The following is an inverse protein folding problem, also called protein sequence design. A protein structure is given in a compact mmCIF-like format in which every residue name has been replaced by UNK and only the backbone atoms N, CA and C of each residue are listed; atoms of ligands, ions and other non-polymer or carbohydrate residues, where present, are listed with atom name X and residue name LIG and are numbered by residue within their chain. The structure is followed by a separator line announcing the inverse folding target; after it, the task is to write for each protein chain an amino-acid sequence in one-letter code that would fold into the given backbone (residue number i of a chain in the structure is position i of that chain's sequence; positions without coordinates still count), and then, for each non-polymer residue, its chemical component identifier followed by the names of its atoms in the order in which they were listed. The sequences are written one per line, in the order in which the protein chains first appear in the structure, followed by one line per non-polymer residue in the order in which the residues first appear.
data_IF_345391170192
#
_entry.id   IF_345391170192
#
_cell.length_a   1.000
_cell.length_b   1.000
_cell.length_c   1.000
_cell.angle_alpha   90.00
_cell.angle_beta   90.00
_cell.angle_gamma   90.00
#
_symmetry.space_group_name_H-M   'P 1'
#
loop_
_entity.id
_entity.type
_entity.pdbx_description
1 polymer ?
#
# COMPACT_ATOMS: atom_id res chain seq x y z
N UNK A 1 8.03 -7.53 -3.10
CA UNK A 1 7.85 -8.45 -3.99
C UNK A 1 7.28 -8.96 -5.24
N UNK A 2 7.32 -7.53 -6.27
CA UNK A 2 6.74 -7.94 -7.79
C UNK A 2 7.32 -8.91 -8.42
N UNK A 3 6.25 -9.02 -9.69
CA UNK A 3 7.02 -10.04 -11.04
C UNK A 3 7.88 -9.98 -11.18
N UNK A 4 8.70 -8.68 -11.90
CA UNK A 4 10.13 -8.58 -11.85
C UNK A 4 11.33 -8.78 -11.19
N UNK A 5 11.01 -9.10 -9.86
CA UNK A 5 11.47 -9.27 -8.79
C UNK A 5 11.49 -11.13 -8.78
N UNK A 6 10.24 -11.70 -9.25
CA UNK A 6 10.32 -13.23 -9.28
C UNK A 6 11.20 -13.63 -10.74
N UNK A 7 10.81 -12.87 -11.81
CA UNK A 7 11.38 -13.21 -12.83
C UNK A 7 13.04 -13.55 -12.73
N UNK A 8 13.49 -12.38 -12.40
CA UNK A 8 14.80 -12.28 -11.79
C UNK A 8 15.89 -13.29 -10.52
N UNK A 9 14.79 -13.53 -9.86
CA UNK A 9 15.36 -14.56 -8.79
C UNK A 9 14.61 -15.99 -8.46
N UNK A 10 14.33 -16.37 -9.65
CA UNK A 10 12.99 -17.71 -9.76
C UNK A 10 14.00 -18.93 -9.75
N UNK A 11 14.88 -18.78 -9.83
CA UNK A 11 16.36 -20.10 -9.52
C UNK A 11 16.70 -19.98 -7.55
N UNK A 12 16.35 -18.80 -7.36
CA UNK A 12 16.95 -18.90 -5.65
C UNK A 12 15.97 -20.40 -5.06
N UNK A 13 16.78 -20.97 -4.30
CA UNK A 13 16.65 -22.10 -3.47
C UNK A 13 14.83 -22.26 -3.26
N UNK A 14 14.57 -20.72 -2.11
CA UNK A 14 13.08 -21.16 -1.78
C UNK A 14 11.76 -20.85 -3.07
N UNK A 15 12.43 -20.04 -3.92
CA UNK A 15 11.13 -19.97 -5.01
C UNK A 15 11.05 -21.21 -5.42
N UNK A 16 12.18 -21.98 -6.18
CA UNK A 16 12.25 -23.25 -6.61
C UNK A 16 11.64 -23.96 -5.93
N UNK A 17 11.98 -24.21 -4.31
CA UNK A 17 11.08 -25.01 -3.42
C UNK A 17 9.05 -24.52 -3.43
N UNK A 18 8.61 -23.52 -3.25
CA UNK A 18 7.69 -23.40 -3.76
C UNK A 18 7.33 -23.45 -5.08
N UNK A 19 7.37 -23.08 -5.66
CA UNK A 19 7.14 -23.98 -7.57
C UNK A 19 7.34 -25.02 -7.68
N UNK A 20 7.96 -26.20 -6.70
CA UNK A 20 7.37 -27.62 -6.72
C UNK A 20 6.49 -28.65 -5.75
N UNK A 21 6.31 -27.41 -4.80
CA UNK A 21 5.36 -27.56 -4.01
C UNK A 21 4.10 -27.04 -4.10
N UNK A 22 3.75 -25.97 -4.57
CA UNK A 22 2.94 -25.04 -4.59
C UNK A 22 2.58 -24.72 -6.10
N UNK A 23 1.77 -23.39 -6.13
CA UNK A 23 1.43 -22.71 -7.40
C UNK A 23 1.80 -21.04 -7.08
N UNK A 24 2.41 -20.71 -8.60
CA UNK A 24 3.17 -18.97 -8.25
C UNK A 24 2.78 -19.02 -10.14
N UNK A 25 1.97 -17.63 -9.32
CA UNK A 25 0.91 -16.71 -10.04
C UNK A 25 1.64 -15.33 -10.69
N UNK A 26 1.29 -14.41 -11.98
CA UNK A 26 0.98 -13.44 -12.08
C UNK A 26 -0.14 -12.63 -11.44
N UNK A 27 -0.08 -11.69 -10.27
CA UNK A 27 -1.43 -11.22 -10.70
C UNK A 27 -1.15 -9.56 -11.31
N UNK A 28 -2.31 -8.66 -11.27
CA UNK A 28 -2.76 -7.44 -11.26
C UNK A 28 -2.80 -6.87 -9.96
N UNK A 29 -1.70 -5.59 -9.55
CA UNK A 29 -2.25 -5.19 -8.74
C UNK A 29 -3.51 -4.29 -9.06
N UNK A 30 -4.01 -4.08 -7.71
CA UNK A 30 -5.85 -2.99 -7.88
C UNK A 30 -5.20 -1.59 -7.83
N UNK A 31 -6.01 -0.78 -8.49
CA UNK A 31 -5.68 0.57 -8.92
C UNK A 31 -5.82 1.37 -7.61
N UNK A 32 -5.78 2.43 -7.21
CA UNK A 32 -4.14 2.73 -7.47
C UNK A 32 -3.35 1.63 -6.85
N UNK A 33 -1.98 1.71 -7.25
CA UNK A 33 -1.20 0.49 -7.40
C UNK A 33 -0.20 0.88 -6.20
N UNK A 34 -0.63 1.47 -5.34
CA UNK A 34 0.00 1.93 -3.70
C UNK A 34 0.05 0.74 -2.72
N UNK A 35 0.87 1.10 -1.22
CA UNK A 35 0.95 0.18 -0.01
C UNK A 35 -0.35 0.24 0.45
N UNK A 36 -0.91 1.47 0.84
CA UNK A 36 -1.97 2.25 1.68
C UNK A 36 -3.54 1.53 0.83
N UNK A 37 -3.19 1.69 0.10
CA UNK A 37 -4.46 0.94 -0.60
C UNK A 37 -4.44 -0.81 -0.48
N UNK A 38 -3.45 -1.03 -0.80
CA UNK A 38 -3.43 -2.65 -1.09
C UNK A 38 -3.09 -3.13 0.41
N UNK A 39 -2.93 -2.63 0.93
CA UNK A 39 -2.25 -2.95 2.77
C UNK A 39 -3.75 -2.76 3.60
N UNK A 40 -4.22 -1.87 3.20
CA UNK A 40 -6.12 -1.99 3.59
C UNK A 40 -6.99 -2.75 3.06
N UNK A 41 -6.88 -3.12 1.60
CA UNK A 41 -7.49 -4.39 1.27
C UNK A 41 -7.16 -5.76 1.84
N UNK A 42 -5.97 -5.58 2.33
CA UNK A 42 -5.56 -7.24 2.51
C UNK A 42 -5.73 -7.38 4.00
N UNK A 43 -5.99 -5.96 5.17
CA UNK A 43 -6.61 -6.23 6.21
C UNK A 43 -8.34 -6.08 6.28
N UNK A 44 -8.90 -5.06 5.56
CA UNK A 44 -10.21 -5.30 5.55
C UNK A 44 -11.20 -6.28 4.51
N UNK A 45 -10.17 -6.63 3.26
CA UNK A 45 -11.16 -7.68 2.09
C UNK A 45 -11.81 -6.56 1.31
N UNK A 46 -11.87 -5.21 1.31
CA UNK A 46 -12.55 -3.67 0.76
C UNK A 46 -11.98 -3.59 -0.20
N UNK A 47 -12.51 -3.76 -1.77
CA UNK A 47 -11.88 -2.66 -2.95
C UNK A 47 -11.80 -1.24 -2.01
N UNK A 48 -11.03 -0.52 -3.31
CA UNK A 48 -10.59 0.89 -2.77
C UNK A 48 -11.64 1.76 -2.54
N UNK A 49 -12.88 1.49 -3.27
CA UNK A 49 -13.66 2.54 -3.88
C UNK A 49 -14.60 2.13 -2.16
N UNK A 50 -14.55 0.51 -1.95
CA UNK A 50 -15.77 1.19 -0.55
C UNK A 50 -14.86 1.28 0.52
N UNK A 51 -13.37 1.23 0.70
CA UNK A 51 -12.47 1.60 1.90
C UNK A 51 -12.46 2.85 2.15
N UNK A 52 -11.90 3.82 1.13
CA UNK A 52 -12.21 5.29 0.96
C UNK A 52 -10.10 5.04 0.67
N UNK A 53 -9.76 4.23 1.31
CA UNK A 53 -7.76 4.42 1.70
C UNK A 53 -7.32 3.80 -0.14
N UNK A 54 -7.30 5.13 -1.00
CA UNK A 54 -7.05 4.81 -2.33
C UNK A 54 -5.92 5.08 -2.55
N UNK A 55 -5.06 5.77 -2.02
CA UNK A 55 -3.33 6.05 -2.52
C UNK A 55 -2.48 6.58 -0.67
N UNK A 56 -1.41 7.09 -1.41
CA UNK A 56 -0.72 6.74 -0.21
C UNK A 56 -0.65 8.27 0.01
N UNK A 57 -1.17 9.44 -0.30
CA UNK A 57 -1.74 10.70 -0.24
C UNK A 57 -2.80 10.76 -0.89
N UNK A 58 -4.14 11.38 0.15
CA UNK A 58 -5.28 12.04 -0.71
C UNK A 58 -5.89 13.04 -0.12
N UNK A 59 -6.79 13.80 -0.55
CA UNK A 59 -7.97 14.48 0.01
C UNK A 59 -8.69 14.17 0.97
N UNK A 60 -8.58 14.45 2.40
CA UNK A 60 -9.83 13.95 3.01
C UNK A 60 -10.89 15.17 3.40
N UNK A 61 -11.97 14.96 3.06
CA UNK A 61 -12.89 16.01 3.38
C UNK A 61 -13.12 16.65 4.75
N UNK A 62 -13.25 15.44 5.26
CA UNK A 62 -13.07 16.16 7.02
C UNK A 62 -11.90 16.98 7.36
N UNK A 63 -10.98 16.87 7.15
CA UNK A 63 -9.67 17.38 7.47
C UNK A 63 -9.91 18.43 6.60
N UNK A 64 -10.29 18.93 5.63
CA UNK A 64 -10.55 19.77 4.17
C UNK A 64 -8.40 19.82 3.79
N UNK A 65 -8.05 18.89 3.90
CA UNK A 65 -6.59 18.42 3.48
C UNK A 65 -6.11 17.43 2.86
N UNK A 66 -5.23 17.69 2.07
CA UNK A 66 -4.39 15.89 1.92
C UNK A 66 -3.35 15.26 3.20
N UNK A 67 -3.62 14.15 2.70
CA UNK A 67 -3.52 13.09 4.57
C UNK A 67 -2.34 12.71 3.80
N UNK A 68 -1.97 11.70 4.54
CA UNK A 68 -0.99 10.30 4.75
C UNK A 68 -1.69 9.40 5.45
N UNK A 69 -2.58 8.63 4.80
CA UNK A 69 -3.47 7.76 6.22
C UNK A 69 -2.71 6.61 6.76
N UNK A 70 -1.43 6.32 6.40
CA UNK A 70 -0.86 5.27 6.90
C UNK A 70 0.02 5.61 7.98
N UNK A 71 0.09 6.96 8.05
CA UNK A 71 0.74 7.80 9.04
C UNK A 71 -0.46 8.76 10.63
N UNK A 72 -1.70 8.31 9.93
CA UNK A 72 -3.04 9.27 10.48
C UNK A 72 -2.03 10.82 10.58
N UNK A 73 -1.71 11.50 9.01
CA UNK A 73 -1.18 12.84 9.44
C UNK A 73 -1.30 13.59 8.40
N UNK A 74 -1.54 14.92 8.74
CA UNK A 74 -0.65 15.80 7.14
C UNK A 74 -0.16 15.27 6.29
N UNK A 75 -0.19 15.52 5.20
CA UNK A 75 0.98 15.24 3.95
C UNK A 75 2.09 16.49 4.38
N UNK A 76 3.45 16.29 3.94
CA UNK A 76 4.29 17.04 3.88
C UNK A 76 4.84 17.24 5.54
N UNK A 77 4.56 15.67 6.33
CA UNK A 77 5.49 15.64 7.28
C UNK A 77 5.69 14.13 7.59
N UNK A 78 6.86 13.71 8.13
CA UNK A 78 7.20 12.80 8.95
C UNK A 78 6.48 12.22 10.34
N UNK A 79 5.86 13.37 10.79
CA UNK A 79 5.22 12.98 12.47
C UNK A 79 4.10 12.24 12.16
N UNK A 80 3.93 11.21 13.36
CA UNK A 80 2.51 10.70 13.08
C UNK A 80 1.85 11.52 13.89
N UNK A 81 0.28 10.30 13.74
CA UNK A 81 -0.99 11.17 14.50
C UNK A 81 -1.10 12.24 14.88
N UNK A 82 -0.66 13.19 13.87
CA UNK A 82 -0.84 14.79 13.67
C UNK A 82 -2.48 15.28 13.51
N UNK A 83 -3.20 14.28 13.02
CA UNK A 83 -4.79 14.00 13.07
C UNK A 83 -5.43 13.91 14.20
N UNK A 84 -4.71 13.19 15.20
CA UNK A 84 -5.48 12.82 16.43
C UNK A 84 -6.32 14.02 17.11
N UNK A 85 -6.01 15.16 17.23
CA UNK A 85 -6.69 16.35 18.13
C UNK A 85 -7.95 17.04 16.91
N UNK A 86 -7.97 16.43 15.48
CA UNK A 86 -8.58 17.07 14.29
C UNK A 86 -9.86 16.28 14.22
N UNK A 87 -9.74 14.86 13.76
CA UNK A 87 -10.38 13.81 13.45
C UNK A 87 -10.49 12.49 14.26
N UNK A 88 -11.67 11.97 14.72
CA UNK A 88 -11.50 10.24 14.80
C UNK A 88 -11.06 9.61 13.99
N UNK A 89 -10.37 8.32 14.46
CA UNK A 89 -9.67 7.36 13.54
C UNK A 89 -10.54 6.67 12.77
N UNK A 90 -11.88 6.56 13.24
CA UNK A 90 -13.11 5.73 12.93
C UNK A 90 -13.69 6.27 11.50
N UNK A 91 -13.17 7.61 11.38
CA UNK A 91 -14.27 8.47 10.28
C UNK A 91 -12.93 8.28 9.27
N UNK A 92 -11.89 8.31 9.38
CA UNK A 92 -10.74 8.02 8.18
C UNK A 92 -10.90 6.38 7.19
N UNK A 93 -11.06 6.01 8.48
CA UNK A 93 -10.18 3.99 8.14
C UNK A 93 -12.00 3.67 8.18
N UNK A 94 -12.26 2.46 7.30
CA UNK A 94 -13.10 2.00 7.05
C UNK A 94 -13.20 0.61 7.88
N UNK A 95 -14.49 0.55 8.64
CA UNK A 95 -14.94 -0.18 9.33
C UNK A 95 -15.71 -1.55 8.77
N UNK A 96 -15.59 -3.15 9.85
CA UNK A 96 -15.87 -4.03 9.58
C UNK A 96 -14.40 -5.08 8.78
N UNK A 97 -13.80 -4.68 9.36
CA UNK A 97 -12.59 -6.05 9.40
C UNK A 97 -13.39 -7.04 9.14
N UNK A 98 -12.32 -8.01 8.89
CA UNK A 98 -12.50 -9.40 9.04
C UNK A 98 -11.89 -10.39 10.31
N UNK A 99 -10.87 -10.25 10.95
CA UNK A 99 -10.13 -10.66 12.51
C UNK A 99 -11.29 -10.98 13.15
N UNK A 100 -12.37 -9.95 13.38
CA UNK A 100 -13.45 -10.48 14.55
C UNK A 100 -14.48 -11.78 13.85
N UNK A 101 -14.50 -11.85 12.61
CA UNK A 101 -15.31 -13.13 12.18
C UNK A 101 -14.16 -13.96 12.32
N UNK A 102 -12.64 -14.30 11.93
CA UNK A 102 -12.30 -15.06 12.41
C UNK A 102 -12.22 -16.02 13.21
N UNK A 103 -12.06 -14.60 14.39
CA UNK A 103 -12.29 -15.52 16.00
C UNK A 103 -13.50 -16.31 16.35
N UNK A 104 -14.72 -15.70 15.71
CA UNK A 104 -15.96 -16.38 15.96
C UNK A 104 -15.75 -17.57 15.22
N UNK A 105 -15.16 -17.92 14.26
CA UNK A 105 -14.61 -19.37 13.90
C UNK A 105 -13.65 -20.12 14.80
N UNK A 106 -13.33 -19.42 15.20
CA UNK A 106 -12.30 -19.82 16.67
C UNK A 106 -10.76 -20.33 16.12
N UNK A 107 -10.66 -19.23 14.92
CA UNK A 107 -8.81 -18.94 14.48
C UNK A 107 -8.65 -17.59 15.23
N UNK A 108 -7.30 -17.59 15.58
CA UNK A 108 -6.57 -16.72 16.13
C UNK A 108 -6.23 -15.82 15.04
N UNK A 109 -6.56 -14.94 15.04
CA UNK A 109 -5.50 -13.96 14.13
C UNK A 109 -4.34 -12.86 14.88
N UNK A 110 -3.34 -12.85 14.11
CA UNK A 110 -2.05 -12.35 14.52
C UNK A 110 -1.44 -11.56 13.03
N UNK A 111 -1.32 -10.14 13.15
CA UNK A 111 -0.71 -9.42 12.41
C UNK A 111 0.81 -9.16 12.86
N UNK A 112 2.14 -9.42 12.05
CA UNK A 112 3.52 -8.83 12.34
C UNK A 112 4.10 -7.42 11.55
N UNK A 113 4.10 -6.32 12.38
CA UNK A 113 4.83 -5.24 11.42
C UNK A 113 5.85 -5.00 12.05
N UNK A 114 6.42 -3.92 11.26
CA UNK A 114 7.87 -3.68 12.09
C UNK A 114 7.71 -2.73 13.50
N UNK A 115 8.47 -3.06 14.33
CA UNK A 115 8.39 -1.87 14.91
C UNK A 115 8.17 -0.55 15.13
N UNK A 116 8.71 0.03 14.17
CA UNK A 116 8.66 1.71 14.36
C UNK A 116 7.35 1.69 13.90
N UNK A 117 6.50 1.11 13.40
CA UNK A 117 4.92 1.94 13.19
C UNK A 117 3.88 0.82 13.56
N UNK A 118 3.88 -0.39 14.27
CA UNK A 118 3.38 -0.96 15.19
C UNK A 118 3.72 -1.27 16.15
N UNK A 119 2.88 -0.93 17.23
CA UNK A 119 1.10 -0.41 17.05
C UNK A 119 0.92 0.72 16.21
N UNK A 120 0.38 1.28 15.49
CA UNK A 120 -0.29 2.50 14.82
C UNK A 120 -1.95 2.73 15.01
N UNK A 121 -2.05 4.02 15.19
CA UNK A 121 -3.09 4.38 14.72
C UNK A 121 -4.04 3.66 13.66
N UNK A 122 -3.45 3.48 12.54
CA UNK A 122 -4.11 3.25 11.51
C UNK A 122 -4.52 1.08 11.65
N UNK A 123 -3.10 0.86 12.28
CA UNK A 123 -3.57 -0.43 12.53
C UNK A 123 -4.80 -0.94 13.65
N UNK A 124 -4.92 0.40 14.62
CA UNK A 124 -6.10 0.33 16.00
C UNK A 124 -7.16 -0.20 15.28
N UNK A 125 -7.45 0.62 13.72
CA UNK A 125 -8.82 0.48 13.23
C UNK A 125 -8.99 -0.87 12.17
N UNK A 126 -7.78 -0.70 11.02
CA UNK A 126 -7.83 -1.43 10.34
C UNK A 126 -7.43 -2.85 10.96
N UNK A 127 -6.88 -2.83 11.50
CA UNK A 127 -6.47 -4.57 12.31
C UNK A 127 -7.19 -4.84 13.13
N UNK A 128 -8.10 -4.04 13.90
CA UNK A 128 -8.86 -4.44 14.99
C UNK A 128 -9.52 -6.17 14.90
N UNK A 129 -9.29 -6.77 16.12
CA UNK A 129 -9.34 -7.91 16.02
C UNK A 129 -8.01 -8.67 16.25
N UNK A 130 -6.87 -8.75 15.55
CA UNK A 130 -6.26 -9.15 15.47
C UNK A 130 -4.83 -8.81 16.69
N UNK A 131 -4.31 -9.75 17.21
CA UNK A 131 -3.05 -9.92 18.43
C UNK A 131 -1.70 -9.18 16.93
N UNK A 132 -1.24 -7.60 17.84
CA UNK A 132 -0.32 -6.94 16.67
C UNK A 132 1.22 -7.71 17.42
N UNK A 133 1.62 -8.03 16.59
CA UNK A 133 3.32 -8.14 16.87
C UNK A 133 4.14 -7.78 16.08
N UNK A 134 4.82 -6.76 17.28
CA UNK A 134 6.18 -5.82 16.53
C UNK A 134 7.42 -6.78 16.43
N UNK A 135 8.47 -6.65 15.65
CA UNK A 135 9.45 -7.02 15.38
C UNK A 135 10.60 -5.98 14.73
N UNK A 136 11.94 -6.02 14.92
CA UNK A 136 13.01 -5.22 14.13
C UNK A 136 13.53 -6.17 12.71
N UNK A 137 13.74 -7.04 12.99
CA UNK A 137 14.45 -7.62 11.51
C UNK A 137 13.68 -9.07 11.20
N UNK A 138 13.63 -9.34 9.75
CA UNK A 138 12.73 -10.69 9.32
C UNK A 138 13.17 -11.98 10.58
N UNK A 139 14.46 -12.32 10.51
CA UNK A 139 14.92 -13.50 11.25
C UNK A 139 13.88 -13.47 12.54
N UNK A 140 14.08 -12.14 13.65
CA UNK A 140 13.40 -12.08 14.34
C UNK A 140 11.65 -11.95 14.28
N UNK A 141 11.34 -12.08 13.03
CA UNK A 141 9.87 -12.34 12.71
C UNK A 141 9.19 -13.67 12.68
N UNK A 142 10.22 -14.35 11.84
CA UNK A 142 10.11 -15.78 11.64
C UNK A 142 10.52 -17.00 12.59
N UNK A 143 11.32 -16.02 13.69
CA UNK A 143 11.46 -17.62 14.73
C UNK A 143 10.10 -17.10 15.96
N UNK A 144 9.72 -15.91 15.84
CA UNK A 144 8.57 -15.54 16.98
C UNK A 144 7.52 -16.51 16.15
N UNK A 145 7.18 -16.13 14.74
CA UNK A 145 6.02 -16.82 13.82
C UNK A 145 6.58 -18.90 14.52
N UNK A 146 7.60 -18.98 14.18
CA UNK A 146 7.31 -20.29 14.51
C UNK A 146 7.03 -21.18 16.09
N UNK A 147 7.39 -20.36 16.84
CA UNK A 147 7.52 -19.85 18.15
C UNK A 147 5.74 -20.02 18.47
N UNK A 148 5.30 -19.00 17.91
CA UNK A 148 3.74 -19.30 17.95
C UNK A 148 3.01 -20.49 17.45
N UNK A 149 2.99 -20.73 16.51
CA UNK A 149 2.42 -21.54 15.90
C UNK A 149 2.84 -23.20 17.08
N UNK A 150 4.01 -23.29 17.62
CA UNK A 150 4.50 -24.12 18.88
C UNK A 150 3.49 -24.59 19.97
N UNK A 151 3.30 -23.10 20.01
CA UNK A 151 2.42 -23.05 21.57
C UNK A 151 0.93 -22.68 20.72
N UNK A 152 0.24 -22.81 19.89
CA UNK A 152 -0.96 -22.81 19.30
C UNK A 152 -1.73 -23.96 19.54
N UNK A 153 -2.31 -24.25 20.03
CA UNK A 153 -3.41 -25.25 20.67
C UNK A 153 -4.50 -25.08 19.35
N UNK A 154 -4.80 -23.83 18.91
CA UNK A 154 -5.93 -23.45 17.84
C UNK A 154 -5.53 -22.92 16.20
N UNK A 155 -6.50 -23.09 15.62
CA UNK A 155 -6.29 -22.62 14.26
C UNK A 155 -5.95 -21.19 14.15
N UNK A 156 -4.86 -20.76 13.84
CA UNK A 156 -4.32 -19.71 13.72
C UNK A 156 -4.34 -19.02 11.98
N UNK A 157 -4.44 -17.98 12.11
CA UNK A 157 -3.91 -17.07 10.78
C UNK A 157 -3.56 -15.81 10.44
N UNK A 158 -1.92 -15.79 10.61
CA UNK A 158 -1.15 -14.56 10.33
C UNK A 158 -0.85 -14.16 9.32
N UNK A 159 -0.79 -13.08 9.44
CA UNK A 159 -0.26 -12.12 8.45
C UNK A 159 1.35 -11.24 8.97
N UNK A 160 2.03 -11.35 8.39
CA UNK A 160 3.51 -11.01 8.13
C UNK A 160 4.03 -9.79 6.97
N UNK A 161 4.21 -8.91 7.38
CA UNK A 161 4.13 -7.46 6.39
C UNK A 161 5.76 -6.89 6.46
N UNK A 162 6.55 -7.43 5.46
CA UNK A 162 7.81 -7.08 5.64
C UNK A 162 8.34 -5.79 4.19
N UNK A 163 8.72 -4.44 4.58
CA UNK A 163 8.82 -3.47 3.46
C UNK A 163 10.11 -3.17 3.30
N UNK A 164 10.88 -4.02 3.83
CA UNK A 164 12.91 -3.30 3.01
C UNK A 164 13.00 -3.50 1.65
N UNK A 165 12.42 -4.31 1.12
CA UNK A 165 12.43 -4.32 -0.25
C UNK A 165 12.14 -3.20 -1.12
N UNK A 166 10.82 -2.99 -0.75
CA UNK A 166 10.13 -1.60 -1.34
C UNK A 166 10.98 -0.38 -0.76
N UNK A 167 11.07 -0.51 0.18
CA UNK A 167 12.13 0.90 0.89
C UNK A 167 13.24 1.51 0.25
N UNK A 168 14.01 0.25 0.37
CA UNK A 168 15.22 0.74 -0.66
C UNK A 168 15.45 0.52 -2.18
N UNK A 169 13.56 -0.04 -2.73
CA UNK A 169 13.09 0.23 -4.21
C UNK A 169 13.36 2.29 -4.24
N UNK A 170 12.89 2.40 -3.44
CA UNK A 170 12.37 3.64 -3.06
C UNK A 170 13.65 5.01 -2.89
N UNK A 171 14.99 4.40 -2.33
CA UNK A 171 15.85 4.81 -2.06
C UNK A 171 16.85 4.93 -2.98
N UNK A 172 17.14 3.52 -3.83
CA UNK A 172 18.11 3.29 -4.52
C UNK A 172 17.98 3.35 -5.92
N UNK A 173 16.56 2.45 -6.02
CA UNK A 173 16.01 2.26 -7.29
C UNK A 173 15.64 0.78 -7.44
N UNK A 174 14.79 0.36 -8.15
CA UNK A 174 14.39 -1.11 -8.28
C UNK A 174 15.50 -2.20 -8.83
N UNK A 175 16.56 -1.79 -9.15
CA UNK A 175 17.95 -2.35 -10.17
C UNK A 175 18.84 -2.06 -9.19
N UNK A 176 18.99 -1.59 -8.47
CA UNK A 176 20.47 -1.16 -7.55
C UNK A 176 20.80 -2.57 -6.81
N UNK A 177 21.90 -2.31 -6.77
CA UNK A 177 22.84 -3.49 -6.12
C UNK A 177 22.21 -3.34 -4.41
N UNK A 178 22.03 -2.66 -4.10
CA UNK A 178 21.42 -2.79 -2.30
C UNK A 178 19.95 -3.20 -2.36
N UNK A 179 19.25 -3.40 -3.52
CA UNK A 179 18.00 -3.48 -3.57
C UNK A 179 17.88 -5.11 -3.97
N UNK A 180 18.83 -5.55 -4.37
CA UNK A 180 19.44 -6.98 -4.98
C UNK A 180 19.95 -7.57 -3.60
N UNK A 181 20.57 -7.56 -3.11
CA UNK A 181 21.42 -7.68 -1.84
C UNK A 181 20.34 -7.92 -0.96
N UNK A 182 19.05 -7.26 -0.69
CA UNK A 182 18.22 -7.15 0.51
C UNK A 182 17.29 -8.15 -0.41
N UNK A 183 17.08 -8.69 -1.54
CA UNK A 183 16.21 -9.27 -1.99
C UNK A 183 16.98 -11.06 -1.93
N UNK A 184 17.71 -10.66 -2.01
CA UNK A 184 18.51 -12.16 -1.93
C UNK A 184 18.78 -12.49 -0.20
N UNK A 185 18.98 -11.73 0.31
CA UNK A 185 19.06 -11.76 1.78
C UNK A 185 17.39 -12.39 2.12
N UNK A 186 16.30 -11.41 2.09
CA UNK A 186 15.06 -12.08 2.00
C UNK A 186 14.99 -13.48 2.02
N UNK A 187 15.55 -13.96 0.17
CA UNK A 187 14.99 -15.23 -0.06
C UNK A 187 16.03 -16.50 0.73
N UNK A 188 17.41 -16.18 0.60
CA UNK A 188 18.13 -16.85 1.73
C UNK A 188 17.44 -17.00 3.16
N UNK A 189 16.73 -16.57 4.27
CA UNK A 189 15.75 -16.21 5.23
C UNK A 189 14.69 -16.96 5.31
N UNK A 190 14.15 -16.96 4.46
CA UNK A 190 12.74 -17.34 3.54
C UNK A 190 13.23 -19.03 3.14
N UNK A 191 14.39 -19.70 3.01
CA UNK A 191 14.53 -20.84 2.82
C UNK A 191 15.23 -21.72 4.28
N UNK A 192 16.15 -20.61 5.11
CA UNK A 192 16.79 -21.10 6.33
C UNK A 192 15.94 -21.61 7.05
N UNK A 193 14.67 -20.64 7.22
CA UNK A 193 13.32 -20.49 8.19
C UNK A 193 12.48 -21.79 8.06
N UNK A 194 12.37 -21.20 6.35
CA UNK A 194 10.55 -22.03 6.18
C UNK A 194 10.60 -24.04 6.66
N UNK A 195 11.80 -24.44 6.78
CA UNK A 195 11.49 -25.51 7.37
C UNK A 195 11.47 -26.08 8.83
N UNK A 196 12.14 -25.22 9.14
CA UNK A 196 12.26 -25.12 11.09
C UNK A 196 10.34 -24.64 11.21
N UNK A 197 10.23 -23.85 10.41
CA UNK A 197 8.40 -23.35 11.25
C UNK A 197 7.88 -24.22 10.33
N UNK A 198 7.77 -25.25 9.23
CA UNK A 198 6.37 -25.40 8.41
C UNK A 198 6.79 -26.89 8.67
N UNK A 199 8.06 -27.40 8.30
CA UNK A 199 8.53 -28.76 8.76
C UNK A 199 7.86 -29.76 9.57
N UNK A 200 6.93 -30.84 9.37
CA UNK A 200 6.23 -31.43 9.58
C UNK A 200 5.01 -31.12 10.40
N UNK A 201 4.36 -30.39 9.85
CA UNK A 201 3.16 -29.82 10.08
C UNK A 201 2.02 -29.77 9.29
N UNK A 202 0.89 -30.26 9.64
CA UNK A 202 -0.01 -30.72 8.50
C UNK A 202 -1.13 -29.60 8.83
N UNK A 203 -1.96 -29.24 7.40
CA UNK A 203 -2.57 -28.04 7.25
C UNK A 203 -2.38 -27.13 7.29
N UNK A 204 -1.17 -26.56 6.54
CA UNK A 204 -0.73 -25.26 6.68
C UNK A 204 -1.05 -24.70 4.98
N UNK A 205 -1.08 -23.39 4.82
CA UNK A 205 -1.32 -22.79 3.85
C UNK A 205 -0.46 -21.83 4.18
N UNK A 206 0.40 -21.65 3.30
CA UNK A 206 1.01 -20.27 3.13
C UNK A 206 1.01 -19.80 1.77
N UNK A 207 1.14 -18.34 2.13
CA UNK A 207 0.36 -17.88 0.81
C UNK A 207 1.68 -16.35 0.88
N UNK A 208 1.70 -15.58 -0.50
CA UNK A 208 2.91 -14.75 0.07
C UNK A 208 2.82 -13.82 -1.56
N UNK A 209 2.91 -12.22 -1.09
CA UNK A 209 2.23 -12.04 -2.10
C UNK A 209 2.65 -10.35 -1.97
N UNK A 210 3.04 -9.87 -2.96
CA UNK A 210 3.00 -8.37 -3.07
C UNK A 210 1.92 -7.20 -3.10
N UNK A 211 2.13 -6.22 -2.62
CA UNK A 211 1.10 -5.36 -2.29
C UNK A 211 1.34 -4.40 -3.88
N UNK A 212 2.32 -4.36 -4.33
CA UNK A 212 2.05 -3.65 -5.66
C UNK A 212 3.88 -3.79 -6.24
N UNK A 213 4.53 -3.68 -7.38
CA UNK A 213 5.86 -4.23 -7.51
C UNK A 213 6.41 -2.65 -7.86
N UNK A 214 7.52 -2.26 -8.42
CA UNK A 214 8.17 -1.24 -8.73
C UNK A 214 8.98 -1.02 -10.07
N UNK A 215 8.83 0.35 -10.66
CA UNK A 215 9.46 0.27 -12.14
C UNK A 215 10.70 1.22 -11.94
N UNK A 216 11.62 1.50 -12.21
CA UNK A 216 12.64 2.42 -13.01
C UNK A 216 11.98 3.95 -12.78
N UNK A 217 12.53 4.77 -12.61
CA UNK A 217 12.05 6.34 -13.04
C UNK A 217 12.96 6.90 -13.54
N UNK A 218 13.11 7.74 -14.24
CA UNK A 218 14.16 8.52 -14.76
C UNK A 218 14.54 9.83 -14.13
N UNK A 219 14.52 10.39 -13.25
CA UNK A 219 14.63 11.92 -13.09
C UNK A 219 14.49 12.93 -14.04
N UNK A 220 15.48 12.52 -15.15
CA UNK A 220 15.55 13.30 -16.15
C UNK A 220 14.46 13.48 -16.68
N UNK A 221 13.96 12.56 -16.85
CA UNK A 221 12.32 12.63 -17.87
C UNK A 221 11.40 13.40 -17.28
N UNK A 222 11.41 12.87 -15.68
CA UNK A 222 10.43 13.04 -14.31
C UNK A 222 10.01 14.48 -15.37
N UNK A 223 8.52 14.42 -15.32
CA UNK A 223 7.64 16.06 -15.48
C UNK A 223 7.34 16.69 -13.38
N UNK A 224 7.72 17.58 -13.29
CA UNK A 224 7.27 18.09 -12.26
C UNK A 224 6.42 19.36 -12.70
N UNK A 225 5.05 19.20 -12.66
CA UNK A 225 4.05 19.80 -13.14
C UNK A 225 3.99 21.79 -12.65
N UNK A 226 4.76 21.64 -11.42
CA UNK A 226 4.37 22.89 -10.60
C UNK A 226 5.81 23.76 -10.57
N UNK A 227 6.95 23.31 -11.78
CA UNK A 227 8.38 23.87 -11.56
C UNK A 227 8.06 23.71 -13.44
N UNK A 228 7.94 22.97 -13.72
CA UNK A 228 7.97 22.90 -15.46
C UNK A 228 7.76 24.03 -16.39
N UNK A 229 8.44 25.09 -17.06
CA UNK A 229 7.82 25.96 -17.44
C UNK A 229 6.15 26.16 -18.42
N UNK A 230 6.61 24.25 -19.40
CA UNK A 230 5.43 24.08 -19.93
C UNK A 230 3.90 24.25 -19.29
N UNK A 231 3.75 24.22 -18.01
CA UNK A 231 2.38 24.06 -17.37
C UNK A 231 2.62 25.61 -16.37
N UNK A 232 3.34 26.74 -16.54
CA UNK A 232 3.18 27.74 -16.32
C UNK A 232 1.25 28.02 -16.26
N UNK A 233 0.74 28.75 -14.94
CA UNK A 233 -0.18 29.04 -14.84
C UNK A 233 -1.54 27.66 -14.93
N UNK A 234 -0.75 26.61 -14.20
CA UNK A 234 -1.64 25.10 -14.05
C UNK A 234 -2.50 25.52 -12.34
N UNK A 235 -1.65 26.48 -11.89
CA UNK A 235 -2.08 26.92 -10.83
C UNK A 235 -3.24 27.48 -10.80
N UNK A 236 -4.08 28.12 -11.29
CA UNK A 236 -5.27 28.56 -11.26
C UNK A 236 -6.22 27.68 -11.68
N UNK A 237 -6.47 26.18 -11.72
CA UNK A 237 -7.04 25.59 -11.82
C UNK A 237 -7.13 24.78 -10.23
N UNK A 238 -6.49 25.10 -9.96
CA UNK A 238 -6.10 24.33 -8.14
C UNK A 238 -7.40 24.76 -7.45
N UNK A 239 -7.95 23.82 -6.72
CA UNK A 239 -8.82 23.58 -5.77
C UNK A 239 -8.33 24.21 -4.73
N UNK A 240 -8.65 25.57 -3.68
CA UNK A 240 -7.94 25.73 -2.67
C UNK A 240 -9.25 25.50 -1.53
N UNK A 241 -8.74 24.73 -0.13
CA UNK A 241 -9.21 24.54 1.26
C UNK A 241 -10.14 25.97 1.36
N UNK A 242 -11.05 25.46 2.74
CA UNK A 242 -11.66 26.58 3.35
C UNK A 242 -10.87 27.66 3.88
N UNK A 243 -9.60 27.62 4.30
CA UNK A 243 -8.78 28.95 4.27
C UNK A 243 -8.09 29.16 3.51
N UNK A 244 -8.35 29.41 1.98
CA UNK A 244 -8.06 29.45 0.61
C UNK A 244 -6.53 29.03 0.50
N UNK A 245 -6.04 28.37 1.10
CA UNK A 245 -4.72 27.15 0.61
C UNK A 245 -5.10 26.32 -0.53
N UNK A 246 -3.92 26.42 -1.36
CA UNK A 246 -4.15 25.13 -2.93
C UNK A 246 -4.46 23.89 -2.32
N UNK A 247 -5.45 23.15 -2.64
CA UNK A 247 -5.22 21.67 -2.25
C UNK A 247 -3.61 20.71 -3.23
N UNK A 248 -2.52 20.61 -2.35
CA UNK A 248 -1.63 20.02 -3.18
C UNK A 248 -2.21 18.78 -4.26
N UNK A 249 -1.97 18.14 -5.16
CA UNK A 249 -1.30 17.24 -5.83
C UNK A 249 -1.46 15.86 -4.95
N UNK A 250 -2.11 14.91 -5.20
CA UNK A 250 -1.77 13.52 -4.08
C UNK A 250 -1.90 12.17 -5.03
N UNK A 251 -1.44 11.50 -4.57
CA UNK A 251 -1.18 10.36 -5.79
C UNK A 251 0.02 9.87 -5.71
N UNK A 252 0.84 9.26 -6.45
CA UNK A 252 2.15 8.75 -7.47
C UNK A 252 2.84 9.04 -8.50
N UNK A 253 4.12 8.98 -8.74
CA UNK A 253 4.54 9.85 -10.02
C UNK A 253 3.84 8.78 -11.17
N UNK A 254 2.84 7.77 -11.28
CA UNK A 254 1.72 6.86 -12.08
C UNK A 254 0.93 7.12 -12.11
N UNK A 255 0.11 7.97 -10.74
CA UNK A 255 -1.44 7.81 -10.94
C UNK A 255 -1.43 8.99 -10.04
N UNK A 256 -1.18 10.32 -10.40
CA UNK A 256 -1.61 11.60 -10.10
C UNK A 256 -2.66 12.34 -10.05
N UNK A 257 -3.32 12.58 -8.75
CA UNK A 257 -4.59 12.97 -8.35
C UNK A 257 -4.40 14.62 -8.04
N UNK A 258 -5.47 14.94 -9.01
CA UNK A 258 -5.18 16.42 -8.64
C UNK A 258 -6.72 17.14 -8.47
N UNK A 259 -6.55 18.20 -7.84
CA UNK A 259 -8.03 18.17 -6.67
C UNK A 259 -8.21 19.91 -7.59
N UNK A 260 -9.21 19.99 -8.70
CA UNK A 260 -9.56 21.42 -9.26
C UNK A 260 -10.56 21.84 -9.24
N UNK A 261 -11.23 23.38 -9.62
CA UNK A 261 -12.15 23.79 -8.89
C UNK A 261 -13.34 23.08 -10.31
N UNK A 262 -14.51 22.67 -9.67
CA UNK A 262 -15.32 22.27 -10.33
C UNK A 262 -15.96 23.10 -11.97
N UNK A 263 -15.88 24.65 -11.48
CA UNK A 263 -15.79 25.29 -13.01
C UNK A 263 -14.88 25.64 -14.04
N UNK A 264 -13.74 24.49 -13.85
CA UNK A 264 -12.56 24.58 -14.89
C UNK A 264 -12.05 23.22 -14.73
N UNK A 265 -12.94 22.10 -14.48
CA UNK A 265 -12.86 20.79 -15.09
C UNK A 265 -12.18 20.51 -16.26
N UNK A 266 -13.28 20.59 -17.68
CA UNK A 266 -12.73 20.92 -18.52
C UNK A 266 -11.69 21.74 -19.24
N UNK A 267 -11.34 22.84 -18.72
CA UNK A 267 -10.16 23.88 -19.49
C UNK A 267 -8.96 23.19 -18.82
N UNK A 268 -8.89 22.63 -17.56
CA UNK A 268 -7.80 22.07 -17.25
C UNK A 268 -7.31 20.50 -17.90
N UNK A 269 -8.70 19.96 -17.85
CA UNK A 269 -8.29 18.09 -18.65
C UNK A 269 -7.45 19.05 -20.55
N UNK A 270 -8.11 19.90 -21.27
CA UNK A 270 -7.98 20.32 -22.22
C UNK A 270 -6.60 20.43 -22.54
N UNK A 271 -6.41 21.74 -20.76
CA UNK A 271 -5.09 22.32 -20.99
C UNK A 271 -3.71 20.90 -20.66
N UNK A 272 -3.87 20.31 -20.01
CA UNK A 272 -2.80 19.01 -19.51
C UNK A 272 -2.90 18.39 -20.71
N UNK A 273 -4.04 17.40 -20.95
CA UNK A 273 -3.74 16.44 -22.82
C UNK A 273 -3.19 16.86 -23.12
N UNK A 274 -3.17 18.16 -23.87
CA UNK A 274 -2.32 18.88 -25.11
C UNK A 274 -0.94 18.70 -24.45
N UNK A 275 -0.51 18.98 -23.10
CA UNK A 275 0.70 19.01 -22.97
C UNK A 275 1.58 17.98 -22.62
N UNK A 276 0.72 16.52 -22.44
CA UNK A 276 0.83 15.29 -21.46
C UNK A 276 1.14 14.50 -22.77
N UNK A 277 0.61 15.08 -23.86
CA UNK A 277 0.54 14.04 -25.21
C UNK A 277 1.14 13.23 -25.27
N UNK A 278 1.42 11.94 -25.30
CA UNK A 278 1.84 11.33 -25.66
C UNK A 278 3.14 10.32 -24.24
N UNK A 279 2.29 11.30 -22.64
CA UNK A 279 3.15 10.65 -21.86
C UNK A 279 2.32 10.93 -20.99
N UNK A 280 1.29 10.93 -20.74
CA UNK A 280 0.28 10.62 -19.35
C UNK A 280 -1.42 10.65 -20.51
N UNK A 281 -2.32 10.28 -19.92
CA UNK A 281 -3.78 10.23 -19.70
C UNK A 281 -4.45 10.71 -18.85
N UNK A 282 -4.98 11.94 -19.23
CA UNK A 282 -5.76 12.79 -18.16
C UNK A 282 -6.79 12.83 -18.87
N UNK A 283 -7.73 12.09 -17.75
CA UNK A 283 -9.14 12.01 -17.25
C UNK A 283 -9.74 12.29 -16.39
N UNK A 284 -10.98 12.48 -16.38
CA UNK A 284 -11.71 13.00 -15.15
C UNK A 284 -12.03 11.60 -13.97
N UNK A 285 -12.42 11.80 -12.84
CA UNK A 285 -12.06 10.21 -12.06
C UNK A 285 -13.42 10.03 -12.01
N UNK A 286 -14.37 10.74 -12.75
CA UNK A 286 -15.26 10.01 -12.57
C UNK A 286 -16.13 8.96 -13.73
N UNK A 287 -14.66 9.46 -14.95
CA UNK A 287 -14.87 8.00 -15.48
C UNK A 287 -13.89 6.99 -15.48
N UNK A 288 -12.90 7.09 -14.73
CA UNK A 288 -12.03 6.06 -13.78
C UNK A 288 -13.40 4.86 -12.85
N UNK A 289 -14.25 5.59 -11.92
CA UNK A 289 -15.20 5.48 -11.12
C UNK A 289 -16.39 4.60 -12.03
N UNK A 290 -16.86 4.96 -13.29
CA UNK A 290 -17.46 4.47 -14.20
C UNK A 290 -16.99 3.55 -14.90
N UNK A 291 -15.60 2.88 -14.96
CA UNK A 291 -15.28 1.95 -16.06
C UNK A 291 -14.60 0.84 -14.72
N UNK A 292 -14.96 1.16 -13.59
CA UNK A 292 -14.69 0.11 -11.96
C UNK A 292 -13.38 -0.06 -11.82
N UNK A 293 -12.16 1.46 -12.08
CA UNK A 293 -11.00 0.82 -11.91
C UNK A 293 -10.70 0.74 -10.16
N UNK A 294 -11.90 1.44 -9.86
CA UNK A 294 -11.52 1.48 -7.99
C UNK A 294 -12.43 0.51 -7.40
N UNK A 295 -13.20 -0.97 -8.20
CA UNK A 295 -13.64 -1.79 -7.56
C UNK A 295 -15.05 -1.44 -8.20
N UNK A 296 -15.93 -2.59 -7.95
CA UNK A 296 -17.63 -2.34 -8.36
C UNK A 296 -18.71 -1.84 -7.40
N UNK A 297 -18.21 -0.86 -6.38
CA UNK A 297 -18.80 -0.42 -5.18
C UNK A 297 -17.93 0.75 -5.28
N UNK A 298 -18.65 1.81 -4.80
CA UNK A 298 -18.19 2.95 -4.44
C UNK A 298 -19.30 3.72 -3.33
N UNK A 299 -18.54 3.51 -2.45
CA UNK A 299 -19.08 4.20 -0.96
C UNK A 299 -19.09 5.79 -0.90
N UNK A 300 -19.86 6.47 0.14
CA UNK A 300 -20.08 7.70 0.38
C UNK A 300 -18.07 8.61 0.99
N UNK A 301 -17.45 7.59 1.74
CA UNK A 301 -16.33 7.66 1.80
C UNK A 301 -15.06 8.00 0.88
N UNK A 302 -15.55 7.36 -0.83
CA UNK A 302 -14.76 7.63 -1.59
C UNK A 302 -15.18 8.78 -2.50
#
# INVERSE_FOLDING_TARGET
FGWRFYERFQDAPFIQRVARHGRIEKLTSQFPSTTAAHVTTIHTGLPVGVSGVHEWYYYEPQVDAVIAPLLFSYSGTRERDTLKSIVKPAAVYPQGVFYPALKKLGVKPYVFGIRDYTPSTYASVVMQGAEQKSFKTLSEALINLGILLERSKKPVYTHLYFDKIDALCHEYGPTAPQTEAEIETFLLLMEHYFDRIFKGRKRVLFLMTADHGASEVNPETTIYLNIHPHFAGFERFIRANRNGQPLVPAGSARDLFLYLREDSLDDAQAFLSKRLEGKADVVKAEYLISEGYFGPEISPRF
#
